data_IF_742804259655
#
_entry.id   IF_742804259655
#
_cell.length_a   1.000
_cell.length_b   1.000
_cell.length_c   1.000
_cell.angle_alpha   90.00
_cell.angle_beta   90.00
_cell.angle_gamma   90.00
#
_symmetry.space_group_name_H-M   'P 1'
#
loop_
_entity.id
_entity.type
_entity.pdbx_description
1 polymer ?
#
# COMPACT_ATOMS: atom_id res chain seq x y z
N UNK A 1 -16.64 -1.46 -14.69
CA UNK A 1 -15.72 -1.56 -12.55
C UNK A 1 -14.22 -1.50 -12.88
N UNK A 2 -13.59 -0.77 -12.07
CA UNK A 2 -12.01 -0.74 -12.31
C UNK A 2 -11.60 -2.06 -11.38
N UNK A 3 -11.04 -2.31 -12.48
CA UNK A 3 -9.89 -4.12 -11.19
C UNK A 3 -9.42 -2.89 -9.54
N UNK A 4 -9.80 -4.03 -9.03
CA UNK A 4 -9.35 -3.85 -7.61
C UNK A 4 -7.65 -4.07 -7.78
N UNK A 5 -7.02 -2.96 -6.52
CA UNK A 5 -5.28 -3.11 -6.79
C UNK A 5 -4.83 -3.88 -5.73
N UNK A 6 -4.24 -4.59 -5.85
CA UNK A 6 -2.82 -5.35 -4.99
C UNK A 6 -1.74 -4.45 -4.71
N UNK A 7 -1.16 -4.29 -3.46
CA UNK A 7 -0.25 -3.54 -3.42
C UNK A 7 0.65 -3.56 -2.36
N UNK A 8 1.81 -4.74 -2.72
CA UNK A 8 2.81 -4.34 -1.51
C UNK A 8 3.64 -3.02 -0.92
N UNK A 9 3.94 -3.39 0.62
CA UNK A 9 4.22 -2.20 0.86
C UNK A 9 5.59 -2.82 1.31
N UNK A 10 6.57 -1.90 1.48
CA UNK A 10 8.07 -2.00 1.83
C UNK A 10 8.40 -0.83 2.81
N UNK A 11 8.73 -1.59 3.33
CA UNK A 11 9.41 -0.41 4.37
C UNK A 11 10.84 0.14 4.51
N UNK A 12 11.30 1.02 4.03
CA UNK A 12 12.95 1.37 3.70
C UNK A 12 13.45 1.73 4.56
N UNK A 13 14.52 1.11 4.94
CA UNK A 13 15.48 1.92 6.26
C UNK A 13 17.00 1.88 5.58
N UNK A 14 17.46 2.89 5.25
CA UNK A 14 19.05 3.07 4.62
C UNK A 14 19.10 2.16 3.74
N UNK A 15 18.16 2.22 2.49
CA UNK A 15 18.13 1.63 1.39
C UNK A 15 17.96 -0.32 1.61
N UNK A 16 17.49 -0.67 2.49
CA UNK A 16 16.93 -1.51 2.88
C UNK A 16 15.95 -1.93 2.95
N UNK A 17 15.21 -3.06 2.78
CA UNK A 17 13.56 -3.26 3.45
C UNK A 17 13.95 -3.65 4.60
N UNK A 18 13.35 -3.18 5.50
CA UNK A 18 13.25 -4.20 7.01
C UNK A 18 11.53 -4.37 7.59
N UNK A 19 11.66 -5.35 8.31
CA UNK A 19 10.08 -5.35 8.73
C UNK A 19 10.27 -5.75 10.80
N UNK A 20 9.30 -4.44 11.10
CA UNK A 20 9.27 -4.88 12.43
C UNK A 20 7.66 -5.23 12.89
N UNK A 21 8.01 -5.52 14.33
CA UNK A 21 6.81 -5.73 15.33
C UNK A 21 6.30 -4.46 15.53
N UNK A 22 4.95 -4.20 15.35
CA UNK A 22 4.15 -2.62 15.34
C UNK A 22 5.48 -1.76 15.76
N UNK A 23 6.00 -2.13 14.59
CA UNK A 23 6.58 -0.46 14.26
C UNK A 23 8.05 -0.75 15.40
N UNK A 24 8.36 -1.68 16.09
CA UNK A 24 10.01 -2.13 16.78
C UNK A 24 10.47 -3.36 16.00
N UNK A 25 11.49 -3.38 16.84
CA UNK A 25 12.72 -4.54 16.30
C UNK A 25 12.59 -5.01 14.62
N UNK A 26 13.11 -4.09 14.14
CA UNK A 26 13.62 -4.15 12.98
C UNK A 26 14.39 -4.76 12.37
N UNK A 27 14.02 -6.31 11.76
CA UNK A 27 14.87 -7.14 10.39
C UNK A 27 15.16 -7.26 9.11
N UNK A 28 16.08 -6.84 8.80
CA UNK A 28 16.58 -6.62 7.09
C UNK A 28 15.52 -7.97 6.41
N UNK A 29 14.72 -7.72 6.04
CA UNK A 29 13.89 -8.96 4.94
C UNK A 29 14.62 -9.10 3.81
N UNK A 30 15.29 -7.79 3.02
CA UNK A 30 16.13 -8.18 1.85
C UNK A 30 16.84 -6.48 1.21
N UNK A 31 16.98 -6.75 0.38
CA UNK A 31 17.40 -5.87 -0.60
C UNK A 31 16.03 -5.19 -1.58
N UNK A 32 15.76 -3.99 -1.36
CA UNK A 32 15.03 -2.90 -2.16
C UNK A 32 14.55 -3.42 -3.39
N UNK A 33 15.64 -3.32 -3.99
CA UNK A 33 15.33 -3.71 -5.62
C UNK A 33 14.78 -5.33 -6.06
N UNK A 34 15.76 -6.22 -5.05
CA UNK A 34 15.66 -7.66 -5.30
C UNK A 34 13.35 -8.01 -4.94
N UNK A 35 13.44 -6.80 -4.25
CA UNK A 35 11.73 -7.06 -3.39
C UNK A 35 11.03 -6.59 -4.45
N UNK A 36 11.25 -5.28 -4.77
CA UNK A 36 10.61 -4.39 -5.84
C UNK A 36 10.23 -5.59 -6.93
N UNK A 37 11.20 -5.66 -7.70
CA UNK A 37 10.96 -6.68 -9.04
C UNK A 37 10.17 -7.76 -8.72
N UNK A 38 10.41 -8.66 -7.64
CA UNK A 38 9.80 -9.74 -7.01
C UNK A 38 8.21 -9.74 -7.36
N UNK A 39 7.59 -8.74 -6.39
CA UNK A 39 6.64 -8.13 -6.48
C UNK A 39 5.90 -7.60 -7.36
N UNK A 40 6.96 -6.95 -8.51
CA UNK A 40 6.32 -7.02 -9.84
C UNK A 40 5.74 -7.83 -10.39
N UNK A 41 6.97 -8.60 -10.89
CA UNK A 41 6.92 -10.23 -11.59
C UNK A 41 5.60 -10.91 -11.10
N UNK A 42 5.70 -11.13 -9.74
CA UNK A 42 4.68 -12.09 -9.27
C UNK A 42 2.87 -10.83 -9.34
N UNK A 43 3.49 -9.69 -10.38
CA UNK A 43 2.08 -9.14 -10.30
C UNK A 43 1.06 -8.15 -9.87
N UNK A 44 1.57 -7.61 -8.78
CA UNK A 44 1.35 -6.43 -8.04
C UNK A 44 1.11 -5.43 -9.09
N UNK A 45 -0.21 -4.76 -8.81
CA UNK A 45 -0.40 -3.37 -9.28
C UNK A 45 0.27 -1.88 -9.36
N UNK A 46 0.85 -2.33 -8.00
CA UNK A 46 1.53 -0.96 -7.45
C UNK A 46 2.09 -0.94 -6.49
N UNK A 47 3.27 -0.35 -6.06
CA UNK A 47 4.01 -0.52 -5.01
C UNK A 47 3.96 0.39 -3.90
N UNK A 48 4.01 0.80 -2.52
CA UNK A 48 4.29 1.58 -1.30
C UNK A 48 5.84 1.75 -1.05
N UNK A 49 6.34 2.77 -1.01
CA UNK A 49 8.18 2.26 -0.53
C UNK A 49 7.69 3.74 0.87
N UNK A 50 8.08 2.64 2.25
CA UNK A 50 7.65 3.68 3.22
C UNK A 50 9.14 4.79 3.99
N UNK A 51 10.07 5.82 3.66
CA UNK A 51 11.33 5.67 4.52
C UNK A 51 10.99 5.97 5.89
N UNK A 52 11.45 4.96 6.72
CA UNK A 52 10.85 5.14 7.96
C UNK A 52 11.55 5.67 8.99
N UNK A 53 12.72 6.48 8.60
CA UNK A 53 13.90 6.46 8.93
C UNK A 53 13.85 8.31 8.82
N UNK A 54 13.47 8.77 7.53
CA UNK A 54 13.26 9.95 6.99
C UNK A 54 12.58 10.98 7.62
N UNK A 55 11.83 10.56 8.50
CA UNK A 55 10.51 11.62 9.21
C UNK A 55 11.11 11.56 10.74
N UNK A 56 11.22 10.41 11.30
CA UNK A 56 12.13 10.39 12.88
C UNK A 56 13.46 11.26 13.04
N UNK A 57 13.69 11.32 12.35
CA UNK A 57 15.66 11.82 11.72
C UNK A 57 15.42 13.54 11.14
N UNK A 58 14.22 13.82 10.75
CA UNK A 58 14.22 14.76 10.01
C UNK A 58 14.51 15.27 8.95
N UNK A 59 14.87 14.18 8.20
CA UNK A 59 16.11 14.10 6.48
C UNK A 59 14.42 14.16 6.05
N UNK A 60 15.05 14.55 4.42
CA UNK A 60 14.12 14.11 3.16
C UNK A 60 14.74 12.73 2.67
N UNK A 61 13.28 12.32 1.99
CA UNK A 61 13.64 10.85 1.36
C UNK A 61 15.22 10.87 0.51
N UNK A 62 16.10 9.85 0.70
CA UNK A 62 17.31 9.51 -0.42
C UNK A 62 16.99 9.33 -1.65
N UNK A 63 17.20 10.17 -2.20
CA UNK A 63 16.34 10.15 -4.21
C UNK A 63 17.07 8.91 -4.72
N UNK A 64 18.30 8.60 -3.96
CA UNK A 64 19.25 7.62 -4.75
C UNK A 64 18.48 5.99 -4.82
N UNK A 65 17.93 5.48 -3.71
CA UNK A 65 17.40 4.64 -3.98
C UNK A 65 15.91 4.71 -4.61
N UNK A 66 15.10 5.46 -5.04
CA UNK A 66 14.27 6.00 -5.56
C UNK A 66 14.44 5.64 -6.85
N UNK A 67 15.35 6.62 -7.51
CA UNK A 67 15.72 6.36 -8.94
C UNK A 67 16.55 5.18 -9.04
N UNK A 68 16.62 3.99 -8.40
CA UNK A 68 17.55 2.75 -8.72
C UNK A 68 16.11 2.29 -8.75
N UNK A 69 14.44 1.83 -7.93
CA UNK A 69 13.15 1.76 -7.74
C UNK A 69 13.20 2.03 -8.83
N UNK A 70 12.90 3.14 -9.83
CA UNK A 70 12.33 3.82 -10.95
C UNK A 70 12.89 3.24 -12.49
N UNK A 71 14.33 2.67 -12.34
CA UNK A 71 14.76 2.08 -13.53
C UNK A 71 14.52 0.32 -13.68
N UNK A 72 14.08 -0.26 -12.45
CA UNK A 72 13.74 -1.83 -12.49
C UNK A 72 11.98 -1.92 -12.57
N UNK A 73 11.22 -1.15 -12.03
CA UNK A 73 9.94 -1.08 -12.14
C UNK A 73 9.25 -1.03 -13.57
N UNK A 74 8.34 -1.48 -13.80
CA UNK A 74 7.09 -0.77 -15.12
C UNK A 74 6.06 -0.89 -14.29
N UNK A 75 5.56 -0.83 -13.35
CA UNK A 75 4.59 -0.46 -12.51
C UNK A 75 4.54 0.74 -11.80
N UNK A 76 3.61 1.85 -11.38
CA UNK A 76 3.13 2.86 -10.66
C UNK A 76 4.06 2.28 -9.14
N UNK A 77 4.56 3.63 -8.41
CA UNK A 77 5.26 3.25 -6.96
C UNK A 77 4.76 4.56 -6.73
N UNK A 78 4.60 4.93 -5.12
CA UNK A 78 4.09 5.67 -4.54
C UNK A 78 5.74 5.82 -3.06
N UNK A 79 6.43 7.04 -3.09
CA UNK A 79 6.86 6.96 -1.94
C UNK A 79 6.50 7.56 -0.55
N UNK A 80 6.89 7.33 0.37
CA UNK A 80 6.05 8.00 1.51
C UNK A 80 7.14 7.67 2.93
N UNK A 81 6.87 8.77 3.52
CA UNK A 81 7.25 9.46 4.67
C UNK A 81 8.75 10.65 4.41
N UNK A 82 9.44 11.02 5.20
CA UNK A 82 10.57 12.73 4.80
C UNK A 82 9.72 13.77 4.13
N UNK A 83 8.81 13.69 3.45
CA UNK A 83 7.54 14.41 2.66
C UNK A 83 7.23 15.53 3.78
N UNK A 84 7.91 17.14 3.14
CA UNK A 84 7.71 17.54 4.23
C UNK A 84 7.60 19.07 3.70
N UNK A 85 7.71 19.43 2.67
CA UNK A 85 7.55 20.79 1.33
C UNK A 85 7.33 19.97 0.21
N UNK A 86 6.71 21.01 -1.02
CA UNK A 86 6.30 20.64 -2.37
C UNK A 86 7.77 20.61 -2.65
N UNK A 87 8.77 21.12 -2.44
CA UNK A 87 10.30 20.71 -3.01
C UNK A 87 10.94 19.05 -2.61
N UNK A 88 10.40 18.89 -1.37
CA UNK A 88 10.65 17.39 -0.76
C UNK A 88 10.09 16.38 -2.57
N UNK A 89 8.90 16.94 -2.25
CA UNK A 89 7.97 16.00 -3.08
C UNK A 89 8.48 15.97 -4.58
N UNK A 90 8.79 17.45 -5.02
CA UNK A 90 9.31 17.81 -6.53
C UNK A 90 10.85 16.50 -6.58
N UNK A 91 11.42 16.66 -5.56
CA UNK A 91 12.74 15.89 -5.44
C UNK A 91 12.26 14.33 -6.13
N UNK A 92 11.40 14.13 -4.64
CA UNK A 92 11.05 12.42 -5.29
C UNK A 92 10.55 11.97 -6.66
N UNK A 93 9.60 12.71 -7.19
CA UNK A 93 9.11 12.73 -8.35
C UNK A 93 9.77 12.72 -9.86
N UNK A 94 10.67 13.72 -9.58
CA UNK A 94 11.95 13.54 -10.22
C UNK A 94 12.83 12.37 -10.53
N UNK A 95 12.72 12.07 -9.44
CA UNK A 95 13.72 10.96 -8.85
C UNK A 95 12.88 9.60 -9.70
N UNK A 96 11.48 9.48 -10.07
CA UNK A 96 10.99 8.95 -10.98
C UNK A 96 9.83 8.30 -10.14
N UNK A 97 9.26 8.59 -9.06
CA UNK A 97 8.09 7.83 -8.08
C UNK A 97 6.86 8.50 -9.16
N UNK A 98 5.49 7.89 -8.93
CA UNK A 98 4.73 8.99 -9.73
C UNK A 98 3.51 9.15 -8.49
N UNK A 99 3.81 8.59 -7.48
CA UNK A 99 3.16 9.32 -6.07
C UNK A 99 3.75 9.67 -5.10
N UNK A 100 3.57 10.76 -4.45
CA UNK A 100 4.27 10.83 -2.60
C UNK A 100 2.82 10.97 -1.89
N UNK A 101 3.36 10.25 -0.66
CA UNK A 101 2.40 10.09 0.84
C UNK A 101 2.92 11.08 1.75
N UNK A 102 1.96 11.71 2.28
CA UNK A 102 1.68 12.86 3.19
C UNK A 102 1.10 12.44 4.38
N UNK A 103 1.49 12.38 5.65
CA UNK A 103 0.43 11.89 6.51
C UNK A 103 0.39 13.11 8.04
N UNK A 104 2.22 13.26 8.72
CA UNK A 104 1.95 13.49 10.33
C UNK A 104 2.24 15.09 9.62
N UNK A 105 3.05 15.79 8.92
CA UNK A 105 2.63 16.93 7.91
C UNK A 105 2.13 17.47 7.71
N UNK A 106 1.15 16.80 6.63
CA UNK A 106 -0.49 17.34 6.38
C UNK A 106 -1.28 17.51 7.74
N UNK A 107 -1.02 16.89 8.49
CA UNK A 107 -1.64 16.84 9.81
C UNK A 107 -1.38 18.52 10.58
N UNK A 108 -0.02 18.93 10.72
CA UNK A 108 0.43 19.76 11.28
C UNK A 108 0.34 21.49 10.08
N UNK A 109 0.16 21.16 8.76
CA UNK A 109 -0.55 22.29 7.75
C UNK A 109 -1.06 21.34 6.62
N UNK A 110 -2.26 21.74 6.92
CA UNK A 110 -3.01 20.65 5.97
C UNK A 110 -3.16 21.66 4.67
N UNK A 111 -2.46 22.89 4.88
CA UNK A 111 -2.47 23.64 3.27
C UNK A 111 -1.47 23.13 2.03
N UNK A 112 -0.34 22.31 3.38
CA UNK A 112 0.58 21.63 2.27
C UNK A 112 -0.26 20.38 0.91
N UNK A 113 -1.16 19.71 1.35
CA UNK A 113 -2.05 19.11 0.38
C UNK A 113 -2.22 19.64 -1.09
N UNK A 114 -3.04 20.96 -0.43
CA UNK A 114 -3.67 22.08 -1.69
C UNK A 114 -2.50 22.34 -2.77
N UNK A 115 -0.97 22.70 -1.47
CA UNK A 115 -0.20 23.25 -2.41
C UNK A 115 0.88 22.01 -3.50
N UNK A 116 0.76 20.82 -2.94
CA UNK A 116 1.20 19.57 -3.61
C UNK A 116 0.05 19.26 -4.86
N UNK A 117 -1.16 19.70 -4.79
CA UNK A 117 -2.08 18.86 -5.54
C UNK A 117 -2.39 20.20 -7.00
N UNK A 118 -1.86 21.19 -6.47
CA UNK A 118 -1.76 22.31 -7.55
C UNK A 118 -0.34 22.71 -8.09
N UNK A 119 0.59 21.88 -7.62
CA UNK A 119 1.98 21.69 -8.63
C UNK A 119 1.82 20.02 -9.32
N UNK A 120 1.37 19.18 -8.88
CA UNK A 120 1.55 18.20 -9.61
C UNK A 120 0.39 17.29 -9.81
N UNK A 121 -0.59 17.85 -9.76
CA UNK A 121 -2.14 17.12 -9.70
C UNK A 121 -2.16 16.61 -8.69
N UNK A 122 -4.06 16.46 -8.50
CA UNK A 122 -4.26 15.29 -7.28
C UNK A 122 -3.75 14.00 -7.71
N UNK A 123 -3.99 13.17 -8.52
CA UNK A 123 -3.46 11.83 -9.20
C UNK A 123 -2.16 11.77 -8.46
N UNK A 124 -1.20 12.95 -8.03
CA UNK A 124 0.13 12.52 -7.55
C UNK A 124 0.23 12.40 -5.84
N UNK A 125 -1.12 13.37 -5.36
CA UNK A 125 -0.78 13.11 -4.07
C UNK A 125 -1.77 12.23 -3.24
N UNK A 126 -0.91 11.09 -2.36
CA UNK A 126 -1.47 10.39 -1.22
C UNK A 126 -1.89 10.80 0.10
N UNK A 127 -2.79 11.07 0.69
CA UNK A 127 -2.74 11.61 2.12
C UNK A 127 -3.40 9.76 3.08
N UNK A 128 -1.68 9.70 3.49
CA UNK A 128 -2.04 8.51 4.29
C UNK A 128 -2.30 8.95 6.38
N UNK A 129 -3.42 8.41 6.66
CA UNK A 129 -4.27 8.46 7.55
C UNK A 129 -3.59 7.38 8.76
N UNK A 130 -3.11 7.32 9.45
CA UNK A 130 -3.45 6.49 10.65
C UNK A 130 -4.67 6.71 11.35
N UNK A 131 -5.07 5.52 11.47
CA UNK A 131 -6.56 5.84 12.42
C UNK A 131 -6.86 4.59 13.44
N UNK A 132 -7.22 5.18 14.87
CA UNK A 132 -7.46 4.08 15.96
C UNK A 132 -9.00 4.29 16.19
N UNK A 133 -9.75 2.77 16.70
CA UNK A 133 -11.21 3.48 17.38
C UNK A 133 -11.00 4.31 18.72
N UNK A 134 -11.48 5.18 19.05
CA UNK A 134 -12.18 5.86 20.07
C UNK A 134 -12.70 5.25 21.13
N UNK A 135 -12.11 4.62 22.50
CA UNK A 135 -12.18 3.74 23.04
C UNK A 135 -12.86 4.71 24.31
N UNK A 136 -13.22 5.30 24.29
CA UNK A 136 -14.24 6.61 25.13
C UNK A 136 -15.81 5.89 24.69
N UNK A 137 -16.09 5.85 23.71
CA UNK A 137 -17.21 5.25 23.37
C UNK A 137 -17.46 3.54 22.85
N UNK A 138 -18.45 3.27 23.48
CA UNK A 138 -18.75 1.43 23.44
C UNK A 138 -20.28 1.48 22.89
N UNK A 139 -20.26 0.75 21.62
CA UNK A 139 -18.92 0.12 20.54
C UNK A 139 -18.39 1.45 20.24
N UNK A 140 -17.45 1.68 19.44
CA UNK A 140 -16.72 2.22 19.25
C UNK A 140 -17.43 2.79 17.83
N UNK A 141 -17.69 4.15 17.98
CA UNK A 141 -18.50 4.35 16.84
C UNK A 141 -17.53 5.00 15.88
N UNK A 142 -16.62 6.04 16.64
CA UNK A 142 -15.65 6.92 16.41
C UNK A 142 -13.73 6.14 16.22
N UNK A 143 -13.32 7.32 15.12
CA UNK A 143 -11.71 6.89 15.09
C UNK A 143 -11.22 7.81 15.25
N UNK A 144 -10.22 8.21 15.56
CA UNK A 144 -9.19 9.03 15.95
C UNK A 144 -7.71 8.67 14.64
N UNK A 145 -7.42 10.58 14.35
CA UNK A 145 -6.43 9.81 13.87
C UNK A 145 -4.94 10.45 14.63
N UNK A 146 -3.98 9.54 14.11
CA UNK A 146 -2.89 9.30 14.90
C UNK A 146 -1.74 9.87 14.28
N UNK A 147 -0.32 10.60 14.49
CA UNK A 147 0.55 11.23 13.98
C UNK A 147 2.00 10.37 14.35
N UNK A 148 3.10 10.42 13.41
CA UNK A 148 4.22 10.22 14.00
C UNK A 148 4.24 8.82 14.43
N UNK A 149 3.49 7.67 14.06
CA UNK A 149 3.22 6.20 14.42
C UNK A 149 4.88 5.64 14.25
N UNK A 150 5.40 5.79 13.37
CA UNK A 150 6.61 5.19 13.51
C UNK A 150 7.79 6.09 14.39
N UNK A 151 7.82 6.78 15.05
CA UNK A 151 8.62 7.74 16.57
C UNK A 151 7.80 7.42 17.53
N UNK A 152 8.15 6.30 18.23
CA UNK A 152 7.52 6.09 19.76
C UNK A 152 7.65 7.64 20.90
N UNK A 153 8.65 8.13 20.38
CA UNK A 153 8.64 9.41 21.12
C UNK A 153 7.58 10.69 20.75
N UNK A 154 7.16 10.33 19.69
CA UNK A 154 6.64 11.44 18.95
C UNK A 154 5.15 11.39 18.53
N UNK A 155 4.93 10.09 18.67
CA UNK A 155 3.67 9.20 18.42
C UNK A 155 2.51 9.77 19.17
N UNK A 156 1.08 10.02 18.95
CA UNK A 156 0.13 10.70 19.79
C UNK A 156 -0.83 10.76 19.19
N UNK A 157 -2.16 10.51 19.15
CA UNK A 157 -3.57 11.37 18.83
C UNK A 157 -3.15 12.74 18.55
N UNK A 158 -3.60 12.75 17.00
CA UNK A 158 -3.68 14.33 16.68
C UNK A 158 -5.27 15.07 16.87
N UNK A 159 -5.76 14.57 17.95
CA UNK A 159 -7.28 15.11 18.25
C UNK A 159 -8.23 15.40 16.69
N UNK A 160 -7.94 14.89 15.96
CA UNK A 160 -9.08 14.59 14.95
C UNK A 160 -9.88 13.73 14.67
N UNK A 161 -10.98 13.77 14.02
CA UNK A 161 -12.10 12.55 13.92
C UNK A 161 -11.49 12.06 12.43
N UNK A 162 -11.71 10.74 12.42
CA UNK A 162 -10.69 10.33 11.51
C UNK A 162 -11.36 10.62 9.68
N UNK A 163 -12.88 10.63 10.28
CA UNK A 163 -13.84 10.68 8.95
C UNK A 163 -14.01 12.10 8.41
N UNK A 164 -13.73 13.15 9.46
CA UNK A 164 -13.71 14.33 9.49
C UNK A 164 -12.67 14.89 8.73
N UNK A 165 -11.12 14.30 8.67
CA UNK A 165 -10.03 14.39 8.32
C UNK A 165 -9.72 14.17 7.13
N UNK A 166 -10.64 12.69 6.65
CA UNK A 166 -10.34 12.17 5.35
C UNK A 166 -11.70 13.11 4.50
N UNK A 167 -12.56 13.64 4.32
CA UNK A 167 -13.35 14.58 3.60
C UNK A 167 -12.04 15.70 3.60
N UNK A 168 -11.81 16.57 4.67
CA UNK A 168 -10.86 17.44 4.77
C UNK A 168 -9.65 17.27 3.58
N UNK A 169 -8.85 16.16 3.73
CA UNK A 169 -7.89 16.03 3.04
C UNK A 169 -8.33 15.81 1.33
N UNK A 170 -9.64 15.15 1.03
CA UNK A 170 -9.86 15.63 -0.40
C UNK A 170 -10.46 16.71 -0.80
N UNK A 171 -11.21 17.36 -0.10
CA UNK A 171 -11.90 18.94 -0.62
C UNK A 171 -10.61 19.80 -0.70
N UNK A 172 -9.14 19.50 -0.23
CA UNK A 172 -8.03 19.56 -0.50
C UNK A 172 -7.10 19.40 -1.58
N UNK A 173 -7.43 18.27 -1.93
CA UNK A 173 -7.19 18.10 -3.16
C UNK A 173 -6.22 16.67 -3.30
N UNK A 174 -6.35 15.67 -1.80
CA UNK A 174 -6.03 14.58 -2.22
C UNK A 174 -6.70 14.01 -3.28
N UNK A 175 -5.72 12.76 -4.20
CA UNK A 175 -6.05 12.32 -4.95
C UNK A 175 -6.48 10.51 -4.75
N UNK A 176 -5.57 10.46 -3.58
CA UNK A 176 -6.00 8.59 -2.81
C UNK A 176 -5.39 8.51 -1.61
N UNK A 177 -6.57 8.39 -1.10
CA UNK A 177 -6.49 7.48 0.36
C UNK A 177 -6.27 6.65 0.75
N UNK A 178 -4.71 6.46 1.61
CA UNK A 178 -4.28 5.25 2.46
C UNK A 178 -4.77 5.37 4.14
N UNK A 179 -6.26 4.40 4.26
CA UNK A 179 -6.22 4.24 5.58
C UNK A 179 -5.87 3.28 6.50
N UNK A 180 -5.25 3.08 7.27
CA UNK A 180 -4.09 2.47 8.28
C UNK A 180 -5.06 2.35 9.25
N UNK A 181 -5.81 0.89 9.78
CA UNK A 181 -6.04 0.64 10.48
C UNK A 181 -5.35 -0.10 11.80
N UNK A 182 -5.04 0.86 12.79
CA UNK A 182 -3.65 0.91 13.61
C UNK A 182 -4.29 -0.51 14.46
N UNK A 183 -5.75 -0.59 14.69
CA UNK A 183 -5.99 -1.96 15.77
C UNK A 183 -5.77 -3.55 14.95
N UNK A 184 -5.80 -3.11 13.90
CA UNK A 184 -5.80 -4.15 12.90
C UNK A 184 -4.28 -4.44 12.59
N UNK A 185 -3.45 -3.58 12.36
CA UNK A 185 -1.96 -3.72 11.79
C UNK A 185 -1.08 -4.69 12.71
N UNK A 186 -0.46 -5.43 11.77
CA UNK A 186 0.71 -6.54 12.36
C UNK A 186 -0.46 -7.79 13.04
N UNK A 187 -1.78 -7.97 12.98
CA UNK A 187 -2.69 -9.10 14.15
C UNK A 187 -2.81 -9.99 12.47
N UNK A 188 -2.88 -9.61 11.51
CA UNK A 188 -3.04 -10.87 10.60
C UNK A 188 -4.55 -11.49 10.99
N UNK A 189 -5.17 -11.09 11.24
CA UNK A 189 -6.60 -11.27 11.66
C UNK A 189 -8.02 -10.42 10.60
N UNK A 190 -7.55 -9.98 9.81
CA UNK A 190 -8.35 -9.59 8.54
C UNK A 190 -8.38 -7.62 9.02
N UNK A 191 -8.68 -6.64 8.02
CA UNK A 191 -9.03 -5.48 7.73
C UNK A 191 -10.35 -5.06 8.87
N UNK A 192 -10.43 -3.98 9.35
CA UNK A 192 -11.69 -3.00 10.09
C UNK A 192 -12.27 -2.72 8.97
N UNK A 193 -13.05 -3.68 8.92
CA UNK A 193 -14.19 -3.75 7.96
C UNK A 193 -15.30 -2.27 8.04
N UNK A 194 -15.71 -2.64 9.40
CA UNK A 194 -16.37 -1.10 10.18
C UNK A 194 -15.99 0.09 9.97
N UNK A 195 -14.93 0.36 10.06
CA UNK A 195 -14.04 1.65 9.71
C UNK A 195 -14.06 2.00 8.36
N UNK A 196 -13.36 0.53 7.71
CA UNK A 196 -13.54 0.86 6.23
C UNK A 196 -14.43 1.57 5.33
N UNK A 197 -15.57 0.93 5.68
CA UNK A 197 -16.71 0.62 5.08
C UNK A 197 -17.54 2.32 5.31
N UNK A 198 -16.95 2.99 6.74
CA UNK A 198 -17.47 4.16 6.87
C UNK A 198 -16.93 5.31 6.37
N UNK A 199 -15.83 5.19 6.09
CA UNK A 199 -15.03 5.61 5.52
C UNK A 199 -15.17 5.86 3.58
N UNK A 200 -15.31 4.35 3.37
CA UNK A 200 -15.76 4.58 1.44
C UNK A 200 -17.02 5.39 1.87
N UNK A 201 -18.27 5.46 2.46
CA UNK A 201 -19.19 6.40 2.46
C UNK A 201 -18.72 7.59 2.06
N UNK A 202 -18.03 8.22 3.11
CA UNK A 202 -17.46 9.67 2.82
C UNK A 202 -16.34 10.05 1.34
N UNK A 203 -15.53 8.80 1.04
CA UNK A 203 -14.25 9.23 0.15
C UNK A 203 -14.52 8.88 -1.12
N UNK A 204 -14.42 10.05 -2.15
CA UNK A 204 -14.75 10.19 -3.31
C UNK A 204 -13.58 9.79 -4.00
N UNK A 205 -12.31 9.81 -3.96
CA UNK A 205 -11.10 9.18 -4.44
C UNK A 205 -10.80 7.89 -4.07
N UNK A 206 -10.35 6.81 -4.66
CA UNK A 206 -9.39 5.97 -4.49
C UNK A 206 -9.04 6.12 -3.46
N UNK A 207 -9.77 4.52 -2.53
CA UNK A 207 -9.60 4.23 -0.90
C UNK A 207 -8.65 2.95 -0.94
N UNK A 208 -7.78 2.83 -0.53
CA UNK A 208 -6.74 1.47 -0.18
C UNK A 208 -6.93 1.44 1.22
N UNK A 209 -6.77 0.28 1.71
CA UNK A 209 -6.72 -0.56 3.04
C UNK A 209 -5.46 -0.65 3.54
N UNK A 210 -5.40 -0.58 5.00
CA UNK A 210 -4.28 -0.58 5.08
C UNK A 210 -4.15 -1.49 6.59
N UNK A 211 -3.34 -2.56 6.69
CA UNK A 211 -3.68 -3.07 8.56
C UNK A 211 -4.71 -4.19 8.93
N UNK A 212 -3.92 -5.11 8.63
CA UNK A 212 -4.69 -6.78 8.99
C UNK A 212 -4.85 -8.14 8.04
N UNK A 213 -4.01 -7.64 6.82
CA UNK A 213 -4.22 -8.70 6.21
C UNK A 213 -3.31 -9.82 6.53
N UNK A 214 -4.09 -10.93 6.18
CA UNK A 214 -3.53 -12.40 6.70
C UNK A 214 -3.84 -13.75 5.80
N UNK A 215 -4.89 -13.33 5.25
CA UNK A 215 -5.12 -14.64 4.62
C UNK A 215 -5.95 -14.25 3.12
N UNK A 216 -6.00 -14.77 2.06
CA UNK A 216 -6.94 -14.68 0.55
C UNK A 216 -8.20 -14.40 1.37
N UNK A 217 -9.09 -14.23 2.54
CA UNK A 217 -10.53 -14.53 2.27
C UNK A 217 -10.24 -13.16 3.62
N UNK A 218 -9.58 -12.32 3.78
CA UNK A 218 -9.45 -11.33 4.57
C UNK A 218 -9.62 -10.13 3.19
N UNK A 219 -8.82 -10.53 2.06
CA UNK A 219 -8.63 -9.10 1.32
C UNK A 219 -10.10 -9.66 -0.24
N UNK A 220 -10.76 -10.90 -0.32
CA UNK A 220 -12.14 -10.75 -0.60
C UNK A 220 -13.07 -9.82 0.34
N UNK A 221 -13.22 -10.62 1.93
CA UNK A 221 -14.15 -9.39 2.36
C UNK A 221 -13.84 -7.86 2.50
N UNK A 222 -12.64 -6.96 2.38
CA UNK A 222 -12.29 -6.06 2.37
C UNK A 222 -13.02 -5.34 1.29
N UNK A 223 -12.85 -5.88 -0.26
CA UNK A 223 -12.98 -5.85 -1.29
C UNK A 223 -14.52 -5.51 -1.59
N UNK A 224 -15.01 -6.48 -1.07
CA UNK A 224 -16.81 -7.07 -1.04
C UNK A 224 -17.75 -6.14 -0.12
N UNK A 225 -17.25 -6.02 1.31
CA UNK A 225 -18.06 -5.48 2.08
C UNK A 225 -17.52 -4.48 2.66
N UNK A 226 -16.53 -3.87 2.53
CA UNK A 226 -16.06 -2.07 2.73
C UNK A 226 -15.98 -1.27 1.22
N UNK A 227 -15.80 -2.03 0.22
CA UNK A 227 -15.77 -1.91 -0.86
C UNK A 227 -14.58 -0.73 -1.58
N UNK A 228 -13.52 -0.84 -0.98
CA UNK A 228 -12.12 -0.32 -1.08
C UNK A 228 -11.96 -0.30 -2.57
N UNK A 229 -11.22 0.04 -3.22
CA UNK A 229 -10.45 -0.06 -4.40
C UNK A 229 -9.12 -0.08 -4.56
N UNK A 230 -8.30 -0.66 -3.46
CA UNK A 230 -7.00 -0.97 -3.29
C UNK A 230 -6.34 -1.90 -1.38
N UNK A 231 -5.97 -2.67 -1.51
CA UNK A 231 -5.43 -3.22 -0.38
C UNK A 231 -3.71 -3.26 -0.44
N UNK A 232 -3.39 -3.01 0.60
CA UNK A 232 -2.67 -2.80 1.17
C UNK A 232 -1.61 -3.63 2.32
N UNK A 233 -1.01 -4.40 1.72
CA UNK A 233 -0.40 -5.58 2.93
C UNK A 233 1.50 -5.55 2.70
N UNK A 234 2.36 -6.16 3.53
CA UNK A 234 3.31 -5.92 4.31
C UNK A 234 3.89 -7.07 4.14
N UNK A 235 3.69 -7.93 5.41
CA UNK A 235 4.66 -9.29 5.99
C UNK A 235 4.05 -10.71 4.98
N UNK A 236 2.79 -10.42 4.87
CA UNK A 236 2.02 -11.58 3.80
C UNK A 236 2.66 -12.28 2.56
N UNK A 237 3.50 -10.68 1.89
CA UNK A 237 3.97 -10.80 0.76
C UNK A 237 5.26 -10.74 0.65
N UNK A 238 6.53 -10.49 1.37
CA UNK A 238 7.51 -10.78 1.36
C UNK A 238 8.17 -11.51 2.31
N UNK A 239 7.24 -12.21 3.07
CA UNK A 239 7.79 -13.35 3.77
C UNK A 239 7.48 -14.80 2.91
N UNK A 240 6.52 -14.31 1.32
CA UNK A 240 6.09 -15.87 0.05
C UNK A 240 4.69 -16.59 1.26
N UNK A 241 4.17 -16.20 2.14
CA UNK A 241 2.82 -16.87 2.31
C UNK A 241 2.20 -17.09 2.06
N UNK A 242 2.02 -16.02 1.11
CA UNK A 242 0.66 -15.41 0.05
C UNK A 242 1.69 -14.92 -1.11
N UNK A 243 1.50 -15.93 -2.00
CA UNK A 243 2.25 -15.20 -3.01
C UNK A 243 0.69 -14.39 -3.67
N UNK A 244 1.30 -13.25 -4.64
CA UNK A 244 0.08 -12.26 -5.23
C UNK A 244 -0.64 -12.70 -6.27
N UNK A 245 -0.18 -13.90 -7.42
CA UNK A 245 -0.65 -14.57 -8.04
C UNK A 245 -1.91 -15.97 -7.54
N UNK A 246 -1.72 -16.11 -6.54
CA UNK A 246 -2.41 -17.09 -5.74
C UNK A 246 -3.48 -16.17 -5.35
N UNK A 247 -3.58 -15.03 -4.64
CA UNK A 247 -4.02 -13.99 -4.31
C UNK A 247 -5.48 -13.96 -5.12
N UNK A 248 -4.08 -13.46 -6.37
CA UNK A 248 -5.43 -12.85 -7.32
C UNK A 248 -6.62 -14.45 -8.04
N UNK A 249 -5.95 -15.22 -8.14
CA UNK A 249 -6.71 -16.31 -8.31
C UNK A 249 -7.65 -16.95 -7.24
N UNK A 250 -7.91 -16.19 -6.05
CA UNK A 250 -8.75 -16.29 -4.91
C UNK A 250 -9.45 -15.75 -5.29
N UNK A 251 -9.24 -14.48 -5.39
CA UNK A 251 -10.22 -13.12 -5.78
C UNK A 251 -11.30 -13.11 -7.31
N UNK A 252 -10.16 -13.50 -7.80
CA UNK A 252 -11.45 -13.89 -9.33
C UNK A 252 -12.21 -14.88 -8.84
N UNK A 253 -12.35 -16.09 -8.23
CA UNK A 253 -12.50 -17.11 -7.89
C UNK A 253 -13.98 -16.62 -6.88
N UNK A 254 -13.57 -15.46 -6.24
CA UNK A 254 -14.83 -15.16 -5.71
C UNK A 254 -15.72 -13.73 -6.07
N UNK A 255 -15.38 -13.59 -7.39
CA UNK A 255 -15.85 -12.42 -8.80
C UNK A 255 -15.38 -11.28 -8.68
N UNK A 256 -14.12 -10.92 -7.87
CA UNK A 256 -14.06 -9.75 -7.91
C UNK A 256 -13.07 -9.36 -8.80
N UNK A 257 -13.07 -8.50 -9.77
CA UNK A 257 -12.09 -7.62 -10.91
C UNK A 257 -10.83 -7.77 -9.95
N UNK A 258 -9.79 -8.11 -10.82
CA UNK A 258 -8.31 -7.73 -9.75
C UNK A 258 -7.70 -8.36 -11.64
N UNK A 259 -6.61 -7.38 -12.35
CA UNK A 259 -5.78 -7.50 -13.41
C UNK A 259 -4.76 -8.72 -13.23
N UNK A 260 -4.93 -9.52 -14.24
CA UNK A 260 -4.15 -11.09 -14.28
C UNK A 260 -2.69 -10.62 -13.89
N UNK A 261 -2.25 -11.52 -13.43
CA UNK A 261 -0.91 -11.78 -12.93
C UNK A 261 0.11 -11.85 -14.84
N UNK A 262 1.29 -10.89 -14.96
CA UNK A 262 1.46 -10.93 -16.16
C UNK A 262 2.45 -12.59 -16.18
N UNK A 263 1.88 -13.26 -17.29
CA UNK A 263 2.04 -14.22 -17.95
C UNK A 263 3.48 -14.26 -17.64
N UNK A 264 4.30 -15.47 -17.03
CA UNK A 264 5.18 -16.22 -17.02
C UNK A 264 5.82 -16.75 -18.46
N UNK A 265 6.91 -16.50 -19.49
CA UNK A 265 6.93 -17.10 -20.28
C UNK A 265 7.44 -18.12 -20.20
N UNK A 266 6.88 -19.06 -19.43
CA UNK A 266 7.21 -20.69 -19.43
C UNK A 266 7.17 -21.34 -20.81
N UNK A 267 8.01 -21.70 -21.56
CA UNK A 267 7.00 -22.59 -22.44
C UNK A 267 6.04 -23.39 -21.73
N UNK A 268 4.84 -23.51 -22.17
CA UNK A 268 4.05 -24.85 -21.82
C UNK A 268 4.61 -25.78 -23.05
N UNK A 269 4.66 -26.90 -21.93
CA UNK A 269 5.22 -28.06 -22.36
C UNK A 269 4.03 -28.28 -23.88
N UNK A 270 5.25 -28.34 -24.83
CA UNK A 270 4.87 -28.74 -26.22
C UNK A 270 4.28 -30.46 -26.20
N UNK A 271 3.25 -30.69 -26.34
CA UNK A 271 2.55 -32.28 -26.51
C UNK A 271 3.88 -33.02 -27.38
N UNK A 272 4.18 -33.72 -27.00
CA UNK A 272 5.35 -34.68 -27.16
C UNK A 272 4.30 -36.29 -28.15
N UNK A 273 4.10 -35.80 -29.27
CA UNK A 273 3.63 -36.55 -30.26
C UNK A 273 4.18 -37.61 -30.23
N UNK A 274 3.64 -38.39 -29.60
CA UNK A 274 4.24 -40.43 -29.75
C UNK A 274 3.84 -40.94 -30.96
N UNK A 275 4.51 -41.43 -32.05
CA UNK A 275 3.96 -41.76 -33.29
C UNK A 275 3.47 -43.31 -32.62
N UNK A 276 2.62 -43.42 -33.04
CA UNK A 276 1.77 -44.72 -32.77
C UNK A 276 2.55 -45.67 -33.98
N UNK A 277 3.53 -46.63 -34.05
CA UNK A 277 3.48 -47.96 -34.81
C UNK A 277 2.76 -48.45 -34.69
N UNK A 278 2.12 -48.85 -36.03
CA UNK A 278 1.37 -49.58 -36.52
C UNK A 278 2.16 -51.11 -37.31
N UNK A 279 2.33 -52.15 -36.37
CA UNK A 279 2.49 -53.14 -37.05
C UNK A 279 1.51 -53.78 -38.12
N UNK A 280 2.46 -54.00 -39.39
CA UNK A 280 2.27 -54.71 -40.51
C UNK A 280 2.36 -56.29 -40.42
N UNK A 281 1.00 -56.64 -40.48
CA UNK A 281 1.01 -58.27 -40.68
C UNK A 281 1.28 -59.05 -41.93
N UNK A 282 2.53 -59.36 -41.65
CA UNK A 282 2.35 -60.43 -42.48
C UNK A 282 2.04 -61.85 -42.38
#
# INVERSE_FOLDING_TARGET
>A
MLARRIIPCLDVRDGQVVKGVRFRDHRVVGDILGLAERHRDEGADELVFYDITASPQGRSVDRSWVARVARVLDIPFCVAGGIRSVADAEAVLAAGAEKVSVNSPALEDPSLIDRLAQRFGSQCVVVGIDSAADLSTRPATRWRVHRYTGDTRRSGEANRDTLEWLREAQDRGAGEIVLNCMGSDGVRRGYDIEQLAAARDRCHVPLVASGGAGEPAHFIEVFRDAGVDAALAASVFHSGELPIPRLKSALRGAGILVRPPKRSDTPTDTPTDTPTDTPTQR
#
